data_IF_480190712016
#
_entry.id   IF_480190712016
#
_cell.length_a   1.000
_cell.length_b   1.000
_cell.length_c   1.000
_cell.angle_alpha   90.00
_cell.angle_beta   90.00
_cell.angle_gamma   90.00
#
_symmetry.space_group_name_H-M   'P 1'
#
loop_
_entity.id
_entity.type
_entity.pdbx_description
1 polymer ?
#
# COMPACT_ATOMS: atom_id res chain seq x y z
N UNK A 1 16.80 -2.76 14.25
CA UNK A 1 15.47 -3.35 15.20
C UNK A 1 15.07 -4.15 14.37
N UNK A 2 14.58 -5.38 14.73
CA UNK A 2 13.95 -6.32 13.69
C UNK A 2 12.21 -6.22 14.04
N UNK A 3 11.98 -6.23 12.25
CA UNK A 3 10.75 -6.01 12.46
C UNK A 3 9.76 -6.84 13.16
N UNK A 4 8.42 -6.83 13.37
CA UNK A 4 7.41 -7.71 13.89
C UNK A 4 7.30 -8.07 13.03
N UNK A 5 7.30 -9.32 13.35
CA UNK A 5 7.04 -10.54 12.56
C UNK A 5 5.79 -11.11 12.89
N UNK A 6 4.31 -10.95 12.30
CA UNK A 6 3.32 -11.64 12.50
C UNK A 6 2.95 -12.37 11.71
N UNK A 7 3.00 -14.05 12.31
CA UNK A 7 2.43 -15.57 11.43
C UNK A 7 1.04 -15.73 11.37
N UNK A 8 0.33 -15.22 12.64
CA UNK A 8 -1.28 -15.40 12.65
C UNK A 8 -2.17 -14.26 11.81
N UNK A 9 -3.13 -15.08 10.89
CA UNK A 9 -4.24 -14.25 10.18
C UNK A 9 -4.74 -13.42 11.67
N UNK A 10 -5.33 -13.80 12.50
CA UNK A 10 -6.31 -13.66 13.85
C UNK A 10 -5.38 -12.64 14.38
N UNK A 11 -4.04 -11.81 14.15
CA UNK A 11 -3.68 -10.94 14.82
C UNK A 11 -4.24 -9.89 14.36
N UNK A 12 -5.01 -9.20 15.25
CA UNK A 12 -5.68 -7.45 15.39
C UNK A 12 -5.44 -6.97 14.38
N UNK A 13 -4.08 -6.33 13.93
CA UNK A 13 -3.35 -5.45 12.90
C UNK A 13 -3.79 -5.96 11.41
N UNK A 14 -3.49 -7.43 11.39
CA UNK A 14 -4.40 -8.22 9.98
C UNK A 14 -5.92 -7.65 9.99
N UNK A 15 -6.80 -8.21 11.06
CA UNK A 15 -8.29 -8.18 11.14
C UNK A 15 -8.44 -6.32 10.54
N UNK A 16 -7.78 -5.70 11.52
CA UNK A 16 -7.81 -4.16 10.71
C UNK A 16 -7.78 -3.92 9.43
N UNK A 17 -6.36 -4.68 9.03
CA UNK A 17 -6.16 -4.21 7.56
C UNK A 17 -6.82 -5.32 6.73
N UNK A 18 -7.73 -6.44 6.97
CA UNK A 18 -8.77 -7.10 6.19
C UNK A 18 -10.24 -5.72 5.98
N UNK A 19 -10.19 -5.24 7.05
CA UNK A 19 -11.39 -4.37 7.60
C UNK A 19 -11.64 -3.00 6.36
N UNK A 20 -10.13 -2.74 6.18
CA UNK A 20 -10.08 -1.76 4.99
C UNK A 20 -10.37 -2.08 3.39
N UNK A 21 -10.92 -3.22 3.43
CA UNK A 21 -10.99 -3.73 1.90
C UNK A 21 -12.16 -2.75 1.37
N UNK A 22 -12.93 -2.91 2.65
CA UNK A 22 -14.65 -1.78 2.43
C UNK A 22 -14.08 -0.02 2.54
N UNK A 23 -15.00 0.18 1.47
CA UNK A 23 -14.73 2.04 1.00
C UNK A 23 -14.31 2.58 2.35
N UNK A 24 -15.91 2.53 2.18
CA UNK A 24 -16.40 2.90 3.86
C UNK A 24 -15.28 2.86 5.28
N UNK A 25 -15.04 1.97 5.21
CA UNK A 25 -13.92 1.79 6.41
C UNK A 25 -12.71 2.92 6.19
N UNK A 26 -12.14 2.99 4.75
CA UNK A 26 -11.46 3.76 4.22
C UNK A 26 -11.06 4.71 3.98
N UNK A 27 -12.63 5.67 3.84
CA UNK A 27 -13.05 7.09 3.97
C UNK A 27 -13.65 7.50 5.71
N UNK A 28 -13.73 6.45 5.92
CA UNK A 28 -13.96 6.89 8.01
C UNK A 28 -12.37 6.87 8.20
N UNK A 29 -11.41 5.94 8.21
CA UNK A 29 -10.05 6.37 8.64
C UNK A 29 -9.21 7.23 7.83
N UNK A 30 -9.55 7.91 6.67
CA UNK A 30 -8.60 8.96 6.02
C UNK A 30 -7.60 7.78 5.27
N UNK A 31 -7.23 6.65 4.48
CA UNK A 31 -6.84 5.99 4.05
C UNK A 31 -7.38 5.35 2.45
N UNK A 32 -6.05 5.20 2.01
CA UNK A 32 -6.10 4.57 0.88
C UNK A 32 -5.14 2.82 0.77
N UNK A 33 -5.40 2.13 0.47
CA UNK A 33 -4.44 0.96 0.27
C UNK A 33 -3.79 0.91 -0.87
N UNK A 34 -2.52 0.47 -0.73
CA UNK A 34 -1.65 0.13 -2.32
C UNK A 34 -1.05 -1.35 -1.72
N UNK A 35 -1.56 -2.33 -3.01
CA UNK A 35 -0.58 -3.73 -2.86
C UNK A 35 -0.16 -3.59 -4.22
N UNK A 36 1.42 -4.22 -4.13
CA UNK A 36 2.36 -4.44 -4.93
C UNK A 36 3.26 -3.43 -5.12
N UNK A 37 4.55 -3.99 -4.98
CA UNK A 37 6.19 -3.31 -4.85
C UNK A 37 6.14 -2.09 -5.79
N UNK A 38 5.46 -2.18 -6.95
CA UNK A 38 6.22 -1.01 -8.02
C UNK A 38 5.22 0.21 -7.59
N UNK A 39 3.73 -0.15 -7.21
CA UNK A 39 2.66 0.78 -7.21
C UNK A 39 3.52 1.47 -5.95
N UNK A 40 3.78 0.46 -4.65
CA UNK A 40 4.15 1.28 -3.55
C UNK A 40 5.53 2.05 -3.96
N UNK A 41 6.45 1.62 -4.71
CA UNK A 41 7.74 2.34 -4.87
C UNK A 41 7.37 3.82 -5.71
N UNK A 42 6.33 3.65 -7.12
CA UNK A 42 6.04 5.03 -7.21
C UNK A 42 4.93 5.96 -6.45
N UNK A 43 4.52 5.57 -5.63
CA UNK A 43 3.68 6.54 -4.76
C UNK A 43 4.66 7.11 -3.56
N UNK A 44 5.95 6.59 -3.53
CA UNK A 44 6.77 7.27 -3.02
C UNK A 44 7.68 8.21 -3.22
N UNK A 45 8.00 7.24 -4.80
CA UNK A 45 8.99 8.55 -5.52
C UNK A 45 8.19 9.80 -6.18
N UNK A 46 6.37 9.47 -5.65
CA UNK A 46 5.98 10.85 -5.66
C UNK A 46 5.46 11.31 -4.54
N UNK A 47 6.28 11.23 -3.65
CA UNK A 47 6.57 12.13 -2.40
C UNK A 47 5.55 11.60 -1.42
N UNK A 48 4.41 10.64 -1.39
CA UNK A 48 3.91 9.91 -0.36
C UNK A 48 4.17 9.18 0.41
N UNK A 49 4.07 9.51 1.33
CA UNK A 49 4.98 9.10 3.23
C UNK A 49 3.67 7.61 3.11
N UNK A 50 3.88 6.63 3.14
CA UNK A 50 3.11 5.47 3.72
C UNK A 50 2.75 5.37 5.51
N UNK A 51 1.70 4.93 5.96
CA UNK A 51 1.39 4.97 7.64
C UNK A 51 1.80 3.66 7.75
N UNK A 52 1.85 2.78 7.09
CA UNK A 52 2.30 1.09 7.15
C UNK A 52 2.60 0.68 6.32
N UNK A 53 3.32 -0.31 6.12
CA UNK A 53 3.67 -1.33 5.14
C UNK A 53 3.83 -2.44 5.43
N UNK A 54 3.23 -3.22 4.94
CA UNK A 54 3.51 -4.88 5.44
C UNK A 54 3.96 -5.26 4.32
N UNK A 55 4.89 -6.51 4.55
CA UNK A 55 5.70 -7.36 3.70
C UNK A 55 5.97 -8.17 3.91
N UNK A 56 6.66 -9.48 3.10
CA UNK A 56 6.99 -10.36 2.86
C UNK A 56 8.10 -10.85 2.06
N UNK A 57 9.27 -11.40 2.73
CA UNK A 57 10.31 -11.60 2.00
C UNK A 57 10.22 -12.43 1.37
N UNK A 58 9.26 -13.70 1.61
CA UNK A 58 9.15 -14.95 0.78
C UNK A 58 8.80 -15.25 -0.60
N UNK A 59 8.05 -13.83 -0.60
CA UNK A 59 7.17 -13.39 -1.74
C UNK A 59 8.13 -12.53 -2.67
N UNK A 60 8.75 -11.63 -2.23
CA UNK A 60 9.70 -10.61 -3.04
C UNK A 60 10.78 -11.58 -4.71
N UNK A 61 10.35 -11.36 -5.13
CA UNK A 61 11.23 -11.68 -6.45
C UNK A 61 12.53 -10.55 -6.61
N UNK A 62 12.80 -9.84 -6.06
CA UNK A 62 14.40 -8.93 -5.80
C UNK A 62 14.26 -8.57 -4.81
N UNK A 63 14.72 -9.42 -3.33
CA UNK A 63 14.64 -9.06 -2.06
C UNK A 63 15.78 -8.15 -1.83
N UNK A 64 16.95 -7.80 -2.61
CA UNK A 64 17.89 -6.71 -2.69
C UNK A 64 17.36 -5.67 -2.99
N UNK A 65 16.81 -4.96 -3.70
CA UNK A 65 16.03 -3.99 -4.20
C UNK A 65 14.99 -3.20 -3.38
N UNK A 66 14.07 -4.71 -2.94
CA UNK A 66 12.92 -4.57 -2.39
C UNK A 66 12.82 -4.45 -0.69
N UNK A 67 13.91 -4.84 0.07
CA UNK A 67 13.88 -4.86 1.30
C UNK A 67 14.71 -3.52 1.41
N UNK A 68 15.82 -2.84 0.48
CA UNK A 68 16.05 -1.29 0.60
C UNK A 68 14.93 0.12 0.76
N UNK A 69 13.91 -0.29 -0.36
CA UNK A 69 12.89 0.44 0.15
C UNK A 69 11.95 -0.11 1.27
N UNK A 70 12.22 -0.91 1.95
CA UNK A 70 11.39 -1.23 3.29
C UNK A 70 12.27 -0.62 4.61
N UNK A 71 13.30 -0.80 3.89
CA UNK A 71 15.08 -0.12 5.51
C UNK A 71 14.63 1.55 5.12
N UNK A 72 14.41 1.69 4.15
CA UNK A 72 14.22 3.71 3.91
C UNK A 72 13.05 4.12 4.56
N UNK A 73 12.40 3.77 4.11
CA UNK A 73 10.45 3.69 4.55
C UNK A 73 10.98 3.81 6.20
N UNK A 74 11.58 2.56 6.67
CA UNK A 74 12.12 2.58 8.10
C UNK A 74 12.55 3.66 8.75
N UNK A 75 13.55 3.85 8.26
CA UNK A 75 14.78 5.22 8.62
C UNK A 75 14.00 6.43 8.15
N UNK A 76 12.95 6.37 7.48
CA UNK A 76 11.87 7.66 7.63
C UNK A 76 11.24 7.65 8.48
N UNK A 77 10.90 6.83 9.76
CA UNK A 77 9.79 6.95 10.55
C UNK A 77 8.52 5.71 10.36
N UNK A 78 8.80 5.44 8.78
CA UNK A 78 7.24 4.80 9.03
C UNK A 78 7.23 3.54 9.08
N UNK A 79 6.27 3.36 9.81
CA UNK A 79 6.03 1.64 10.24
C UNK A 79 5.73 0.77 8.96
N UNK A 80 7.01 -0.45 9.49
CA UNK A 80 7.01 -1.82 9.02
C UNK A 80 6.98 -2.87 9.23
N UNK A 81 5.94 -3.80 8.98
CA UNK A 81 5.64 -4.63 9.58
C UNK A 81 5.77 -5.97 8.79
N UNK A 82 6.54 -7.37 9.31
CA UNK A 82 7.33 -8.36 8.55
C UNK A 82 5.75 -9.20 8.62
N UNK A 83 5.56 -10.28 7.95
CA UNK A 83 4.49 -11.46 7.97
C UNK A 83 5.02 -12.66 7.05
N UNK A 84 4.50 -13.54 7.58
CA UNK A 84 4.76 -14.78 7.60
C UNK A 84 3.78 -14.67 5.85
N UNK A 85 4.30 -15.81 4.79
CA UNK A 85 4.19 -16.24 3.38
C UNK A 85 2.01 -16.16 3.87
N UNK A 86 1.93 -17.25 4.73
CA UNK A 86 1.08 -17.71 5.07
C UNK A 86 -0.36 -16.52 5.15
N UNK A 87 0.28 -15.54 6.33
CA UNK A 87 0.09 -14.23 6.78
C UNK A 87 -0.70 -13.45 5.53
N UNK A 88 0.53 -13.14 5.30
CA UNK A 88 0.28 -12.41 3.54
C UNK A 88 -0.53 -12.79 3.23
N UNK A 89 -0.71 -13.92 2.30
CA UNK A 89 -1.82 -14.89 1.58
C UNK A 89 -3.25 -14.55 1.98
N UNK A 90 -3.64 -14.46 2.99
CA UNK A 90 -4.32 -14.35 3.50
C UNK A 90 -5.35 -12.34 4.14
N UNK A 91 -4.61 -11.99 3.55
CA UNK A 91 -4.32 -10.34 3.59
C UNK A 91 -3.83 -9.88 2.31
N UNK A 92 -3.93 -10.60 1.50
CA UNK A 92 -3.64 -9.49 -0.23
C UNK A 92 -4.88 -10.10 -1.05
N UNK A 93 -4.82 -9.26 -1.91
CA UNK A 93 -6.00 -9.10 -2.62
C UNK A 93 -6.09 -10.22 -4.39
N UNK A 94 -4.50 -9.61 -4.30
CA UNK A 94 -4.17 -10.22 -6.11
C UNK A 94 -4.06 -11.94 -5.47
N UNK A 95 -4.44 -12.16 -6.52
CA UNK A 95 -3.57 -13.61 -7.33
C UNK A 95 -1.93 -13.78 -7.47
N UNK A 96 -1.29 -14.19 -6.46
CA UNK A 96 0.22 -14.21 -7.05
C UNK A 96 0.87 -13.08 -6.49
N UNK A 97 0.54 -12.56 -5.33
CA UNK A 97 0.92 -11.34 -4.42
C UNK A 97 2.73 -11.09 -4.75
N UNK A 98 3.22 -10.10 -4.26
CA UNK A 98 4.35 -9.90 -4.50
C UNK A 98 5.04 -9.72 -3.38
N UNK A 99 4.31 -9.57 -2.45
CA UNK A 99 4.97 -9.49 -1.06
C UNK A 99 4.55 -7.75 -0.16
N UNK A 100 3.72 -7.40 -0.94
CA UNK A 100 4.14 -5.94 -0.21
C UNK A 100 2.60 -4.97 -0.17
N UNK A 101 1.87 -4.59 0.78
CA UNK A 101 0.68 -4.08 1.11
C UNK A 101 1.08 -2.92 1.76
N UNK A 102 0.97 -1.67 1.39
CA UNK A 102 0.98 -0.13 1.91
C UNK A 102 -0.58 0.29 2.54
N UNK A 103 -0.68 1.19 3.42
CA UNK A 103 -1.70 2.05 3.79
C UNK A 103 -1.16 3.28 3.77
N UNK A 104 -1.71 3.72 2.92
CA UNK A 104 -1.35 5.43 2.57
C UNK A 104 -2.48 6.50 3.30
N UNK A 105 -1.97 7.65 3.67
CA UNK A 105 -3.05 8.45 3.22
C UNK A 105 -3.83 8.64 2.39
N UNK A 106 -5.61 8.98 2.95
CA UNK A 106 -6.44 9.43 1.40
C UNK A 106 -5.50 9.94 0.50
N UNK A 107 -5.65 8.98 -0.77
CA UNK A 107 -5.24 9.96 -1.94
C UNK A 107 -6.16 10.51 -2.74
N UNK A 108 -6.58 11.59 -2.73
CA UNK A 108 -7.91 12.26 -3.84
C UNK A 108 -7.69 13.71 -2.75
N UNK A 109 -8.08 14.51 -4.51
CA UNK A 109 -8.00 15.70 -4.03
C UNK A 109 -9.96 16.31 -4.62
N UNK A 110 -10.58 17.12 -4.10
CA UNK A 110 -11.69 17.67 -4.83
C UNK A 110 -11.03 18.22 -6.24
N UNK A 111 -12.24 18.47 -7.24
CA UNK A 111 -11.66 18.94 -8.23
C UNK A 111 -11.35 20.15 -8.59
N UNK A 112 -11.68 21.20 -7.49
CA UNK A 112 -11.49 22.66 -7.58
C UNK A 112 -9.58 23.00 -6.77
N UNK A 113 -9.39 21.67 -6.29
CA UNK A 113 -7.81 21.33 -6.09
C UNK A 113 -6.89 21.41 -7.39
N UNK A 114 -8.11 20.80 -8.42
CA UNK A 114 -6.62 20.83 -9.62
C UNK A 114 -6.56 21.45 -10.13
N UNK A 115 -5.12 22.54 -10.37
CA UNK A 115 -4.31 23.24 -10.88
C UNK A 115 -4.02 22.39 -12.66
N UNK A 116 -4.97 23.23 -13.29
CA UNK A 116 -5.02 22.68 -14.48
C UNK A 116 -5.30 23.83 -15.64
N UNK A 117 -3.58 24.16 -16.33
CA UNK A 117 -3.39 24.86 -17.02
C UNK A 117 -4.07 25.40 -17.88
N UNK A 118 -4.28 26.54 -18.81
CA UNK A 118 -5.10 27.23 -19.60
C UNK A 118 -5.38 26.47 -20.99
N UNK A 119 -4.18 25.67 -21.31
CA UNK A 119 -4.18 24.90 -22.30
C UNK A 119 -4.17 23.23 -22.51
N UNK A 120 -4.31 22.99 -20.91
CA UNK A 120 -4.42 21.43 -20.80
C UNK A 120 -5.46 20.78 -21.66
N UNK A 121 -5.30 20.03 -21.80
CA UNK A 121 -6.09 18.34 -22.67
C UNK A 121 -6.35 17.80 -21.84
N UNK A 122 -7.74 17.49 -21.21
CA UNK A 122 -7.86 16.85 -19.71
C UNK A 122 -8.93 15.40 -20.81
N UNK A 123 -8.15 14.50 -20.06
CA UNK A 123 -9.35 12.99 -20.12
C UNK A 123 -10.05 12.47 -19.10
N UNK A 124 -11.20 12.27 -19.25
CA UNK A 124 -12.01 12.09 -18.06
C UNK A 124 -12.86 10.84 -18.34
N UNK A 125 -12.48 9.90 -17.10
CA UNK A 125 -12.86 8.62 -17.75
C UNK A 125 -13.79 7.72 -16.81
N UNK A 126 -14.58 7.19 -16.74
CA UNK A 126 -15.31 6.77 -15.82
C UNK A 126 -15.90 5.00 -15.76
N UNK A 127 -15.77 4.29 -15.12
CA UNK A 127 -15.89 3.10 -15.41
C UNK A 127 -15.22 2.07 -16.00
N UNK A 128 -13.79 2.49 -16.47
CA UNK A 128 -12.78 1.48 -16.56
C UNK A 128 -12.49 0.56 -15.68
N UNK A 129 -12.63 -0.67 -16.36
CA UNK A 129 -12.27 -2.20 -15.61
C UNK A 129 -11.48 -2.59 -16.31
N UNK A 130 -10.33 -3.51 -15.86
CA UNK A 130 -9.74 -4.67 -16.77
C UNK A 130 -10.75 -5.47 -17.90
N UNK A 131 -10.14 -5.41 -19.06
CA UNK A 131 -10.40 -6.30 -20.19
C UNK A 131 -10.26 -7.59 -19.99
#
# INVERSE_FOLDING_TARGET
>A
MDDLLITSSANPRLKALVRLRRRRARDEAGVSLVEGFEELELAVAAGVVPRTVFHCRDLMLDPQRQERLVNDLRARGVETIALSRAAFEKVAYREGPDGFLAVLPALGSPLDALDVPADAFVLVAEGIEKP
#
